data_IF_760984832761
#
_entry.id   IF_760984832761
#
_cell.length_a   1.000
_cell.length_b   1.000
_cell.length_c   1.000
_cell.angle_alpha   90.00
_cell.angle_beta   90.00
_cell.angle_gamma   90.00
#
_symmetry.space_group_name_H-M   'P 1'
#
loop_
_entity.id
_entity.type
_entity.pdbx_description
1 polymer ?
#
# COMPACT_ATOMS: atom_id res chain seq x y z
N UNK A 1 5.25 14.80 -77.74
CA UNK A 1 5.69 14.31 -75.98
C UNK A 1 4.17 13.84 -75.53
N UNK A 2 4.32 12.96 -74.51
CA UNK A 2 3.33 13.07 -73.56
C UNK A 2 3.32 13.18 -72.33
N UNK A 3 2.56 13.46 -71.43
CA UNK A 3 2.89 14.04 -70.23
C UNK A 3 2.24 12.60 -69.39
N UNK A 4 3.30 12.12 -68.51
CA UNK A 4 3.16 11.18 -67.31
C UNK A 4 2.61 11.90 -65.98
N UNK A 5 1.12 10.76 -66.36
CA UNK A 5 0.68 11.25 -65.24
C UNK A 5 0.71 10.91 -63.63
N UNK A 6 1.31 11.48 -62.77
CA UNK A 6 1.60 11.15 -61.56
C UNK A 6 0.79 10.82 -60.58
N UNK A 7 0.67 9.18 -60.20
CA UNK A 7 -0.21 8.68 -59.34
C UNK A 7 0.63 9.69 -57.56
N UNK A 8 -0.42 10.22 -57.16
CA UNK A 8 -0.19 10.48 -55.68
C UNK A 8 -0.84 9.97 -54.51
N UNK A 9 0.20 8.62 -54.69
CA UNK A 9 -0.29 7.79 -53.28
C UNK A 9 -0.63 8.65 -51.80
N UNK A 10 -1.48 9.05 -51.36
CA UNK A 10 -1.94 9.70 -50.19
C UNK A 10 -1.65 8.13 -49.22
N UNK A 11 -1.09 8.45 -48.22
CA UNK A 11 -0.62 7.94 -47.50
C UNK A 11 -1.91 8.12 -46.29
N UNK A 12 -2.79 7.41 -46.19
CA UNK A 12 -3.40 7.49 -44.64
C UNK A 12 -3.11 6.71 -43.39
N UNK A 13 -2.48 7.30 -42.81
CA UNK A 13 -1.60 6.74 -41.59
C UNK A 13 -3.56 6.59 -40.66
N UNK A 14 -3.44 5.10 -40.43
CA UNK A 14 -4.45 4.89 -39.81
C UNK A 14 -4.02 4.41 -38.25
N UNK A 15 -3.67 5.63 -37.48
CA UNK A 15 -3.67 5.43 -36.06
C UNK A 15 -4.34 4.32 -35.36
N UNK A 16 -2.80 3.15 -34.87
CA UNK A 16 -3.96 1.70 -34.30
C UNK A 16 -5.21 2.06 -33.54
N UNK A 17 -6.11 2.04 -33.21
CA UNK A 17 -6.97 2.25 -32.43
C UNK A 17 -6.36 1.80 -30.95
N UNK A 18 -6.36 3.00 -30.07
CA UNK A 18 -5.58 3.03 -28.26
C UNK A 18 -6.60 1.97 -27.96
N UNK A 19 -6.18 0.91 -27.61
CA UNK A 19 -6.89 0.13 -27.07
C UNK A 19 -6.89 0.64 -25.54
N UNK A 20 -7.79 1.48 -25.30
CA UNK A 20 -8.01 1.92 -23.56
C UNK A 20 -7.82 0.57 -22.88
N UNK A 21 -6.28 0.53 -22.05
CA UNK A 21 -5.90 -0.39 -21.68
C UNK A 21 -7.24 -0.65 -19.70
N UNK A 22 -8.35 -1.34 -20.07
CA UNK A 22 -9.43 -1.71 -19.73
C UNK A 22 -8.56 -1.85 -17.78
N UNK A 23 -8.30 -0.24 -16.93
CA UNK A 23 -7.73 -0.51 -16.03
C UNK A 23 -8.37 -1.42 -14.96
N UNK A 24 -8.64 -2.45 -14.65
CA UNK A 24 -9.21 -3.37 -13.94
C UNK A 24 -9.35 -2.71 -12.68
N UNK A 25 -10.10 -1.78 -11.79
CA UNK A 25 -10.46 -1.52 -10.57
C UNK A 25 -11.46 -2.64 -9.59
N UNK A 26 -10.12 -3.88 -9.33
CA UNK A 26 -11.15 -4.42 -8.77
C UNK A 26 -11.33 -4.62 -7.04
N UNK A 27 -11.02 -3.46 -6.50
CA UNK A 27 -11.62 -2.81 -5.28
C UNK A 27 -12.72 -1.37 -5.25
N UNK A 28 -12.78 -1.64 -6.45
CA UNK A 28 -14.12 -0.67 -6.14
C UNK A 28 -15.01 -0.45 -5.47
N UNK A 29 -15.29 0.55 -4.96
CA UNK A 29 -16.45 -0.05 -3.72
C UNK A 29 -15.83 -0.40 -2.43
N UNK A 30 -14.71 -0.60 -2.66
CA UNK A 30 -14.38 -1.29 -1.26
C UNK A 30 -13.62 -0.32 -0.06
N UNK A 31 -13.90 -0.11 0.79
CA UNK A 31 -13.79 0.47 1.89
C UNK A 31 -12.31 -0.03 2.52
N UNK A 32 -10.96 0.61 2.59
CA UNK A 32 -10.17 0.17 3.50
C UNK A 32 -9.28 1.07 4.46
N UNK A 33 -8.93 0.71 5.58
CA UNK A 33 -8.79 1.72 6.65
C UNK A 33 -7.13 1.56 6.93
N UNK A 34 -6.18 1.85 6.36
CA UNK A 34 -4.76 1.72 7.09
C UNK A 34 -4.19 3.05 7.94
N UNK A 35 -3.72 2.14 8.86
CA UNK A 35 -3.22 2.53 10.20
C UNK A 35 -2.18 2.63 10.51
N UNK A 36 -0.90 3.81 10.17
CA UNK A 36 0.15 3.65 10.54
C UNK A 36 0.76 3.78 11.95
N UNK A 37 1.52 2.81 12.52
CA UNK A 37 2.07 2.36 13.45
C UNK A 37 2.11 3.56 14.11
N UNK A 38 2.66 4.05 15.28
CA UNK A 38 3.42 5.14 16.23
C UNK A 38 2.98 6.60 15.87
N UNK A 39 3.92 7.09 15.98
CA UNK A 39 3.53 8.92 15.30
C UNK A 39 3.79 10.07 16.34
N UNK A 40 4.07 11.34 16.73
CA UNK A 40 4.91 11.93 16.84
C UNK A 40 5.44 11.87 17.92
N UNK A 41 5.48 11.76 19.34
CA UNK A 41 6.83 11.61 20.11
C UNK A 41 6.67 9.91 20.27
N UNK A 42 6.12 9.20 20.15
CA UNK A 42 5.78 7.56 19.89
C UNK A 42 6.77 7.04 18.95
N UNK A 43 8.15 6.91 18.63
CA UNK A 43 8.83 6.59 17.80
C UNK A 43 9.01 5.27 17.01
N UNK A 44 8.53 4.52 18.00
CA UNK A 44 8.49 2.82 17.90
C UNK A 44 10.21 2.74 17.74
N UNK A 45 10.30 1.52 17.27
CA UNK A 45 11.94 0.69 17.66
C UNK A 45 12.79 1.67 16.29
N UNK A 46 13.76 2.11 16.89
CA UNK A 46 15.13 2.48 15.81
C UNK A 46 15.82 1.36 14.95
N UNK A 47 15.86 1.47 13.91
CA UNK A 47 16.92 0.41 13.19
C UNK A 47 18.66 0.93 13.49
N UNK A 48 19.23 0.01 12.69
CA UNK A 48 20.70 -0.04 13.52
C UNK A 48 21.26 1.56 12.09
N UNK A 49 20.56 1.54 11.42
CA UNK A 49 21.05 3.36 10.83
C UNK A 49 20.26 4.64 11.75
N UNK A 50 19.29 4.10 12.23
CA UNK A 50 18.77 5.50 12.91
C UNK A 50 17.78 5.23 12.48
N UNK A 51 16.92 4.91 11.40
CA UNK A 51 15.45 5.05 11.23
C UNK A 51 14.28 4.58 12.49
N UNK A 52 13.71 5.32 12.69
CA UNK A 52 12.60 5.38 13.23
C UNK A 52 11.35 4.41 12.62
N UNK A 53 10.57 3.46 13.20
CA UNK A 53 9.42 2.91 13.10
C UNK A 53 8.10 3.39 12.92
N UNK A 54 7.76 4.95 13.04
CA UNK A 54 6.80 5.77 12.91
C UNK A 54 6.95 6.22 11.66
N UNK A 55 8.01 6.77 10.79
CA UNK A 55 8.24 6.94 9.51
C UNK A 55 8.21 5.87 8.85
N UNK A 56 9.09 4.62 8.60
CA UNK A 56 8.82 3.92 7.94
C UNK A 56 7.16 3.09 7.77
N UNK A 57 6.41 3.18 8.66
CA UNK A 57 5.18 2.61 8.98
C UNK A 57 4.45 3.97 8.22
N UNK A 58 4.63 5.01 8.51
CA UNK A 58 4.06 6.03 7.35
C UNK A 58 4.31 6.15 5.97
N UNK A 59 5.55 6.31 5.41
CA UNK A 59 5.95 6.05 4.23
C UNK A 59 5.49 4.41 3.69
N UNK A 60 5.41 3.46 4.36
CA UNK A 60 4.94 2.17 3.80
C UNK A 60 3.68 2.33 3.33
N UNK A 61 3.04 2.76 4.68
CA UNK A 61 1.08 2.86 4.63
C UNK A 61 0.69 4.11 3.50
N UNK A 62 1.52 4.79 2.54
CA UNK A 62 1.52 6.24 1.88
C UNK A 62 1.61 5.07 0.61
N UNK A 63 2.63 4.48 0.16
CA UNK A 63 2.37 3.47 -0.62
C UNK A 63 1.89 2.39 -0.91
N UNK A 64 1.22 1.84 -0.06
CA UNK A 64 -0.48 0.92 0.14
C UNK A 64 -1.46 1.69 0.18
N UNK A 65 -1.41 3.03 0.36
CA UNK A 65 -2.61 3.56 -0.07
C UNK A 65 -3.26 3.86 -1.50
N UNK A 66 -1.68 4.58 -2.05
CA UNK A 66 -1.80 5.11 -3.30
C UNK A 66 -2.09 3.79 -4.42
N UNK A 67 -1.56 2.39 -4.03
CA UNK A 67 -1.38 1.48 -5.03
C UNK A 67 -3.22 0.92 -4.93
N UNK A 68 -3.60 0.79 -3.55
CA UNK A 68 -5.09 0.89 -3.24
C UNK A 68 -6.22 1.40 -3.76
N UNK A 69 -5.82 2.43 -3.79
CA UNK A 69 -6.39 3.88 -4.35
C UNK A 69 -6.70 3.53 -5.91
N UNK A 70 -5.29 3.37 -6.70
CA UNK A 70 -5.15 3.17 -8.18
C UNK A 70 -5.59 1.85 -8.50
N UNK A 71 -6.38 0.67 -7.74
CA UNK A 71 -7.40 -0.37 -7.82
C UNK A 71 -8.80 -0.05 -7.85
N UNK A 72 -8.92 1.01 -7.04
CA UNK A 72 -10.53 1.58 -6.97
C UNK A 72 -11.12 1.96 -5.46
N UNK A 73 -10.09 1.05 -4.66
CA UNK A 73 -10.34 1.13 -3.33
C UNK A 73 -10.71 2.47 -2.62
N UNK A 74 -11.91 2.58 -1.46
CA UNK A 74 -11.26 4.13 -0.83
C UNK A 74 -10.53 3.87 0.50
N UNK A 75 -9.22 4.36 0.56
CA UNK A 75 -8.55 4.72 1.31
C UNK A 75 -8.98 5.50 2.46
N UNK A 76 -8.92 4.99 3.61
CA UNK A 76 -9.05 6.40 4.59
C UNK A 76 -7.33 5.64 5.73
N UNK A 77 -6.66 6.62 5.95
CA UNK A 77 -5.92 6.57 6.75
C UNK A 77 -5.73 7.45 8.22
N UNK A 78 -5.66 6.83 9.30
CA UNK A 78 -5.47 7.24 10.50
C UNK A 78 -4.97 8.23 10.94
N UNK A 79 -4.07 8.55 10.52
CA UNK A 79 -2.95 9.35 10.10
C UNK A 79 -2.03 9.61 9.23
N UNK A 80 -1.84 11.02 8.17
CA UNK A 80 -1.04 11.36 7.11
C UNK A 80 0.36 12.14 7.40
N UNK A 81 0.72 12.70 8.39
CA UNK A 81 1.42 13.07 8.93
C UNK A 81 1.60 12.74 10.04
N UNK A 82 3.30 12.86 10.45
CA UNK A 82 4.07 12.72 11.59
C UNK A 82 3.32 13.26 12.96
N UNK A 83 2.61 12.73 13.06
CA UNK A 83 1.55 12.86 14.73
C UNK A 83 1.25 11.93 15.49
N UNK A 84 0.96 12.29 16.34
CA UNK A 84 0.78 11.02 17.64
C UNK A 84 -0.45 10.77 17.56
N UNK A 85 -1.31 9.70 17.92
CA UNK A 85 -2.35 9.49 17.57
C UNK A 85 -2.74 7.63 18.81
N UNK A 86 -3.58 8.55 19.80
CA UNK A 86 -4.02 7.45 20.75
C UNK A 86 -4.83 6.22 20.07
N UNK A 87 -4.71 4.66 20.73
CA UNK A 87 -4.90 3.97 20.34
C UNK A 87 -6.60 3.66 20.10
N UNK A 88 -7.08 4.56 21.00
CA UNK A 88 -8.75 4.84 21.37
C UNK A 88 -8.98 5.25 20.67
N UNK A 89 -8.60 6.66 19.52
CA UNK A 89 -8.75 7.16 18.65
C UNK A 89 -8.83 6.33 17.10
N UNK A 90 -7.61 5.70 17.08
CA UNK A 90 -7.47 4.28 16.24
C UNK A 90 -8.63 3.71 15.86
N UNK A 91 -9.59 3.44 16.98
CA UNK A 91 -10.86 2.50 17.18
C UNK A 91 -11.52 2.91 16.97
N UNK A 92 -11.89 4.57 17.41
CA UNK A 92 -12.83 5.34 17.14
C UNK A 92 -13.54 4.85 15.60
N UNK A 93 -11.85 6.04 14.67
CA UNK A 93 -12.36 5.57 13.28
C UNK A 93 -12.26 4.42 12.39
N UNK A 94 -11.95 2.87 13.07
CA UNK A 94 -12.57 2.10 12.87
C UNK A 94 -13.91 1.73 12.83
N UNK A 95 -14.36 2.07 14.32
CA UNK A 95 -15.67 2.29 14.61
C UNK A 95 -17.04 2.98 13.53
N UNK A 96 -16.48 4.24 13.48
CA UNK A 96 -17.18 5.39 12.91
C UNK A 96 -17.24 5.06 11.26
N UNK A 97 -15.65 4.60 10.87
CA UNK A 97 -16.02 4.29 9.26
C UNK A 97 -16.35 3.23 8.68
N UNK A 98 -16.11 1.76 9.57
CA UNK A 98 -17.16 0.71 9.17
C UNK A 98 -15.89 0.24 7.76
N UNK A 99 -15.23 0.23 7.89
CA UNK A 99 -13.84 -0.27 6.74
C UNK A 99 -14.31 -1.99 6.33
N UNK A 100 -14.35 -2.79 5.33
CA UNK A 100 -14.08 -3.76 4.78
C UNK A 100 -12.83 -4.75 5.10
N UNK A 101 -11.79 -3.67 5.60
CA UNK A 101 -10.55 -4.36 6.24
C UNK A 101 -9.56 -3.01 7.00
N UNK A 102 -9.83 -3.04 8.08
CA UNK A 102 -8.33 -2.30 8.79
C UNK A 102 -7.46 -3.19 8.68
N UNK A 103 -6.67 -2.41 8.19
CA UNK A 103 -4.92 -2.92 8.12
C UNK A 103 -4.20 -2.13 9.09
N UNK A 104 -3.13 -2.27 9.81
CA UNK A 104 -2.06 -1.47 10.69
C UNK A 104 -0.42 -2.20 9.96
N UNK A 105 -0.14 -1.47 9.56
CA UNK A 105 1.38 -1.23 9.03
C UNK A 105 2.76 -0.94 10.71
N UNK A 106 3.03 -1.96 11.05
CA UNK A 106 4.43 -1.71 11.77
C UNK A 106 5.68 -2.09 11.59
N UNK A 107 6.92 -1.15 11.71
CA UNK A 107 8.03 -1.71 11.22
C UNK A 107 8.81 -2.00 13.52
N UNK A 108 9.63 -3.12 13.17
CA UNK A 108 10.07 -3.69 13.92
C UNK A 108 11.39 -3.93 13.98
N UNK A 109 12.35 -3.82 15.43
CA UNK A 109 13.86 -3.81 15.48
C UNK A 109 14.09 -5.29 16.29
N UNK A 110 14.92 -5.73 16.18
CA UNK A 110 15.64 -6.72 16.84
C UNK A 110 16.04 -5.65 18.29
N UNK A 111 16.53 -6.59 19.75
CA UNK A 111 17.29 -5.81 20.30
C UNK A 111 18.66 -4.96 20.15
N UNK A 112 19.21 -4.20 21.08
CA UNK A 112 20.54 -3.74 20.86
C UNK A 112 21.37 -4.54 20.53
N UNK A 113 21.27 -5.59 21.29
CA UNK A 113 22.88 -6.92 21.27
C UNK A 113 22.27 -7.86 20.44
N UNK A 114 21.02 -7.81 19.21
CA UNK A 114 20.24 -9.02 18.52
C UNK A 114 21.08 -8.73 17.01
N UNK A 115 21.23 -10.07 16.40
CA UNK A 115 21.65 -10.09 15.17
C UNK A 115 20.64 -9.62 13.90
N UNK A 116 20.59 -8.50 13.51
CA UNK A 116 19.64 -7.68 12.94
C UNK A 116 19.74 -8.01 11.05
N UNK A 117 21.26 -8.02 11.03
CA UNK A 117 21.70 -9.19 9.82
C UNK A 117 21.21 -10.31 9.41
N UNK A 118 21.06 -11.08 10.47
CA UNK A 118 20.20 -12.52 10.35
C UNK A 118 18.78 -12.73 10.47
N UNK A 119 18.26 -11.87 11.41
CA UNK A 119 17.18 -11.80 11.98
C UNK A 119 15.91 -10.54 11.31
N UNK A 120 15.72 -11.19 10.23
CA UNK A 120 14.63 -10.97 9.15
C UNK A 120 13.36 -11.57 8.79
N UNK A 121 12.02 -10.37 8.24
CA UNK A 121 11.23 -11.11 7.87
C UNK A 121 10.22 -10.54 8.05
N UNK A 122 8.79 -11.14 7.69
CA UNK A 122 7.35 -10.37 8.63
C UNK A 122 6.88 -11.45 9.71
N UNK A 123 6.64 -10.26 10.30
CA UNK A 123 4.74 -11.07 10.88
C UNK A 123 3.57 -10.36 10.86
N UNK A 124 2.63 -11.57 10.85
CA UNK A 124 1.36 -10.87 10.60
C UNK A 124 0.41 -11.37 12.27
N UNK A 125 -0.21 -10.51 12.47
CA UNK A 125 -1.49 -10.51 13.81
C UNK A 125 -2.59 -10.12 13.60
N UNK A 126 -3.61 -11.15 13.98
CA UNK A 126 -5.07 -10.83 14.01
C UNK A 126 -5.61 -10.60 14.91
N UNK A 127 -6.82 -10.29 15.23
CA UNK A 127 -7.64 -10.56 16.92
C UNK A 127 -8.97 -11.23 16.40
N UNK A 128 -9.95 -10.41 15.13
CA UNK A 128 -10.94 -11.09 15.20
C UNK A 128 -10.23 -12.88 14.17
N UNK A 129 -11.57 -13.65 14.20
CA UNK A 129 -11.46 -14.84 13.31
C UNK A 129 -11.60 -14.36 11.79
N UNK A 130 -12.53 -13.61 11.39
CA UNK A 130 -12.69 -12.96 9.70
C UNK A 130 -11.67 -12.27 9.62
N UNK A 131 -10.74 -11.94 10.67
CA UNK A 131 -8.96 -11.53 9.59
C UNK A 131 -7.83 -12.81 9.51
N UNK A 132 -8.47 -13.91 9.85
CA UNK A 132 -7.13 -15.29 10.26
C UNK A 132 -6.57 -15.42 8.37
N UNK A 133 -7.42 -15.54 8.19
CA UNK A 133 -7.17 -16.16 6.66
C UNK A 133 -6.59 -15.11 5.56
N UNK A 134 -6.87 -13.74 5.94
CA UNK A 134 -5.95 -12.67 5.50
C UNK A 134 -5.07 -12.53 5.65
N UNK A 135 -4.51 -12.46 7.05
CA UNK A 135 -3.35 -12.62 7.45
C UNK A 135 -2.42 -13.43 7.45
N UNK A 136 -3.09 -14.79 7.59
CA UNK A 136 -2.24 -15.97 6.68
C UNK A 136 -1.79 -16.07 5.40
N UNK A 137 -2.91 -15.19 4.37
CA UNK A 137 -2.47 -14.83 3.04
C UNK A 137 -0.90 -14.17 3.05
N UNK A 138 -1.73 -13.35 3.95
CA UNK A 138 -0.50 -11.96 3.98
C UNK A 138 1.34 -12.02 4.00
N UNK A 139 1.09 -13.31 5.19
CA UNK A 139 2.42 -13.57 6.14
C UNK A 139 2.91 -14.61 4.88
N UNK A 140 2.46 -15.34 4.45
CA UNK A 140 2.76 -16.37 3.30
C UNK A 140 3.65 -15.57 2.09
N UNK A 141 2.40 -14.37 1.68
CA UNK A 141 2.93 -14.14 0.32
C UNK A 141 4.22 -13.61 -0.06
N UNK A 142 4.16 -12.62 1.38
CA UNK A 142 5.00 -11.82 2.16
C UNK A 142 6.37 -12.39 2.56
N UNK A 143 6.22 -13.38 3.06
CA UNK A 143 7.52 -13.78 3.76
C UNK A 143 8.19 -15.13 2.30
N UNK A 144 7.44 -15.67 1.44
CA UNK A 144 8.08 -16.34 0.23
C UNK A 144 8.75 -15.61 -0.77
N UNK A 145 8.32 -14.30 -0.84
CA UNK A 145 9.19 -13.12 -1.63
C UNK A 145 11.04 -12.85 -1.15
N UNK A 146 11.46 -13.82 -0.53
CA UNK A 146 12.81 -13.67 0.39
C UNK A 146 13.36 -14.31 -0.85
#
# INVERSE_FOLDING_TARGET
MKPILGLAISSIFISPPAFAQVQLQPLSGIKILVNPGHGGQETGAAGPTGYLAKDVSLTVSKFLRDELVLRGAVVVMTREDDRELALSDRQAMIDQQQPAIALTIHYTAVPNNGDAENTKGIRTFWYHSQAHSLAIFLHNYLGLAG
#
